data_IF_812778781372
#
_entry.id   IF_812778781372
#
_cell.length_a   1.000
_cell.length_b   1.000
_cell.length_c   1.000
_cell.angle_alpha   90.00
_cell.angle_beta   90.00
_cell.angle_gamma   90.00
#
_symmetry.space_group_name_H-M   'P 1'
#
loop_
_entity.id
_entity.type
_entity.pdbx_description
1 polymer ?
#
# COMPACT_ATOMS: atom_id res chain seq x y z
N UNK A 1 -8.48 18.94 22.84
CA UNK A 1 -9.08 17.59 24.11
C UNK A 1 -7.72 16.36 23.43
N UNK A 2 -6.60 16.28 24.07
CA UNK A 2 -5.96 14.99 23.44
C UNK A 2 -6.16 13.94 23.78
N UNK A 3 -6.21 12.97 23.23
CA UNK A 3 -6.21 11.14 23.03
C UNK A 3 -5.10 10.92 23.75
N UNK A 4 -5.64 10.49 24.72
CA UNK A 4 -4.34 9.48 25.86
C UNK A 4 -4.24 7.96 25.07
N UNK A 5 -3.34 8.18 24.02
CA UNK A 5 -2.49 6.61 23.96
C UNK A 5 -2.37 5.65 24.65
N UNK A 6 -3.29 4.65 25.38
CA UNK A 6 -3.14 3.73 26.68
C UNK A 6 -2.21 2.76 25.82
N UNK A 7 -1.00 2.38 26.40
CA UNK A 7 0.32 1.53 25.87
C UNK A 7 -0.68 -0.16 26.29
N UNK A 8 -0.56 -0.90 25.54
CA UNK A 8 -0.93 -2.38 25.59
C UNK A 8 0.29 -2.46 27.16
N UNK A 9 0.94 -1.71 27.64
CA UNK A 9 2.00 -2.59 28.97
C UNK A 9 0.76 -1.42 30.24
N UNK A 10 -0.13 -0.88 30.09
CA UNK A 10 -0.95 -0.24 31.04
C UNK A 10 -2.26 -1.27 31.54
N UNK A 11 -2.33 -2.11 30.60
CA UNK A 11 -3.34 -3.26 31.03
C UNK A 11 -2.67 -3.96 32.26
N UNK A 12 -3.27 -4.00 33.34
CA UNK A 12 -3.44 -5.00 34.59
C UNK A 12 -3.58 -6.60 33.78
N UNK A 13 -2.35 -7.00 33.94
CA UNK A 13 -2.23 -8.38 33.51
C UNK A 13 -3.16 -9.52 34.17
N UNK A 14 -4.34 -9.99 33.92
CA UNK A 14 -5.16 -10.93 34.85
C UNK A 14 -4.00 -12.08 35.24
N UNK A 15 -3.97 -12.02 36.24
CA UNK A 15 -3.60 -13.99 36.48
C UNK A 15 -4.54 -15.16 35.92
N UNK A 16 -4.15 -16.16 35.10
CA UNK A 16 -4.40 -17.28 34.42
C UNK A 16 -5.34 -17.95 35.99
N UNK A 17 -6.42 -17.87 35.80
CA UNK A 17 -7.02 -18.24 36.55
C UNK A 17 -6.98 -19.78 36.17
N UNK A 18 -6.83 -21.08 37.79
CA UNK A 18 -6.33 -22.08 37.45
C UNK A 18 -7.84 -23.23 37.77
N UNK A 19 -7.76 -23.98 36.34
CA UNK A 19 -8.66 -24.91 36.20
C UNK A 19 -9.14 -25.61 37.28
N UNK A 20 -10.58 -25.93 37.51
CA UNK A 20 -11.17 -26.96 37.90
C UNK A 20 -10.73 -28.10 37.94
N UNK A 21 -10.14 -28.93 38.96
CA UNK A 21 -9.36 -30.71 38.70
C UNK A 21 -10.57 -31.25 38.00
N UNK A 22 -10.11 -31.92 36.99
CA UNK A 22 -11.32 -32.93 36.52
C UNK A 22 -11.93 -32.24 35.08
N UNK A 23 -11.69 -30.65 34.88
CA UNK A 23 -12.39 -30.07 34.12
C UNK A 23 -12.17 -30.45 33.20
N UNK A 24 -11.07 -30.79 32.46
CA UNK A 24 -10.61 -31.01 30.49
C UNK A 24 -10.67 -33.15 31.12
N UNK A 25 -11.15 -33.82 32.33
CA UNK A 25 -11.94 -35.14 31.61
C UNK A 25 -13.24 -35.40 31.68
N UNK A 26 -14.19 -34.51 31.87
CA UNK A 26 -15.71 -34.62 31.54
C UNK A 26 -15.55 -33.78 30.26
N UNK A 27 -14.68 -33.18 29.57
CA UNK A 27 -14.74 -31.89 28.48
C UNK A 27 -15.07 -32.62 27.62
N UNK A 28 -14.61 -33.79 27.04
CA UNK A 28 -15.07 -34.46 26.02
C UNK A 28 -16.43 -35.05 26.08
N UNK A 29 -16.81 -35.40 26.86
CA UNK A 29 -18.22 -36.24 27.20
C UNK A 29 -19.41 -35.18 27.12
N UNK A 30 -18.90 -33.96 28.04
CA UNK A 30 -19.76 -32.67 27.54
C UNK A 30 -20.40 -32.34 26.18
N UNK A 31 -18.75 -32.24 25.46
CA UNK A 31 -18.84 -31.91 24.03
C UNK A 31 -19.48 -32.93 22.89
N UNK A 32 -19.38 -34.29 22.94
CA UNK A 32 -20.09 -35.16 22.49
C UNK A 32 -22.07 -35.50 22.74
N UNK A 33 -22.10 -35.23 24.36
CA UNK A 33 -23.47 -34.79 24.39
C UNK A 33 -24.18 -34.04 23.85
N UNK A 34 -23.15 -32.51 23.77
CA UNK A 34 -23.84 -31.15 23.25
C UNK A 34 -23.97 -31.10 21.69
N UNK A 35 -23.21 -32.03 20.74
CA UNK A 35 -23.32 -32.29 19.68
C UNK A 35 -24.42 -33.35 19.18
N UNK A 36 -24.45 -34.33 19.78
CA UNK A 36 -25.75 -34.81 19.69
C UNK A 36 -26.91 -34.58 20.12
N UNK A 37 -27.25 -33.19 21.01
CA UNK A 37 -28.23 -32.90 21.32
C UNK A 37 -28.56 -31.93 19.74
N UNK A 38 -27.67 -31.18 19.09
CA UNK A 38 -27.29 -30.36 17.91
C UNK A 38 -27.62 -31.19 16.69
N UNK A 39 -27.33 -32.60 16.40
CA UNK A 39 -28.15 -33.39 15.88
C UNK A 39 -29.51 -33.59 15.73
N UNK A 40 -30.02 -34.08 16.63
CA UNK A 40 -31.21 -34.32 17.48
C UNK A 40 -31.69 -33.38 16.87
N UNK A 41 -31.77 -32.07 17.07
CA UNK A 41 -32.14 -30.94 16.62
C UNK A 41 -32.16 -30.19 15.61
N UNK A 42 -31.36 -30.65 14.70
CA UNK A 42 -31.40 -30.14 12.85
C UNK A 42 -32.58 -31.01 12.30
N UNK A 43 -33.32 -31.93 12.45
CA UNK A 43 -34.57 -31.37 11.49
C UNK A 43 -35.30 -30.39 12.22
N UNK A 44 -35.41 -28.92 11.36
CA UNK A 44 -36.20 -28.38 10.93
C UNK A 44 -36.86 -28.95 10.17
N UNK A 45 -38.19 -29.25 10.30
CA UNK A 45 -39.14 -29.90 9.34
C UNK A 45 -39.49 -28.08 8.82
N UNK A 46 -39.06 -27.92 7.57
CA UNK A 46 -38.33 -26.91 7.01
C UNK A 46 -40.17 -26.17 6.65
N UNK A 47 -40.49 -25.54 7.23
CA UNK A 47 -42.06 -24.50 7.25
C UNK A 47 -41.76 -23.99 6.00
N UNK A 48 -42.18 -24.78 4.68
CA UNK A 48 -42.48 -23.97 3.87
C UNK A 48 -43.73 -22.92 3.94
N UNK A 49 -43.29 -21.67 4.46
CA UNK A 49 -43.75 -20.45 4.74
C UNK A 49 -43.84 -19.73 3.30
N UNK A 50 -45.18 -19.58 2.95
CA UNK A 50 -45.83 -19.26 1.04
C UNK A 50 -45.85 -17.97 1.66
N UNK A 51 -44.86 -16.91 1.29
CA UNK A 51 -45.01 -16.00 1.09
C UNK A 51 -45.73 -15.45 -0.20
N UNK A 52 -47.31 -14.57 0.15
CA UNK A 52 -47.39 -13.65 -1.27
C UNK A 52 -46.41 -13.26 -2.10
N UNK A 53 -47.05 -13.62 -3.07
CA UNK A 53 -45.79 -13.22 -4.31
C UNK A 53 -45.83 -11.74 -4.43
N UNK A 54 -46.49 -10.96 -4.14
CA UNK A 54 -46.40 -9.63 -3.75
C UNK A 54 -45.48 -8.82 -3.12
N UNK A 55 -45.24 -9.24 -2.11
CA UNK A 55 -43.78 -9.80 -1.20
C UNK A 55 -42.80 -9.85 -1.88
N UNK A 56 -42.40 -11.27 -2.64
CA UNK A 56 -41.60 -11.45 -3.22
C UNK A 56 -40.88 -10.41 -4.30
N UNK A 57 -41.98 -9.86 -4.89
CA UNK A 57 -41.46 -8.90 -6.31
C UNK A 57 -40.90 -7.50 -5.20
N UNK A 58 -41.50 -6.82 -4.40
CA UNK A 58 -40.94 -6.07 -3.40
C UNK A 58 -39.36 -6.48 -3.16
N UNK A 59 -39.49 -7.45 -2.42
CA UNK A 59 -37.84 -7.88 -1.66
C UNK A 59 -36.62 -8.09 -2.97
N UNK A 60 -37.75 -8.43 -4.34
CA UNK A 60 -36.38 -8.56 -5.02
C UNK A 60 -36.09 -7.50 -6.17
N UNK A 61 -36.95 -6.46 -5.97
CA UNK A 61 -36.37 -5.23 -6.36
C UNK A 61 -36.03 -4.39 -5.29
N UNK A 62 -35.96 -4.56 -3.99
CA UNK A 62 -34.71 -4.17 -3.27
C UNK A 62 -33.84 -4.08 -3.05
N UNK A 63 -33.48 -5.67 -3.64
CA UNK A 63 -32.15 -6.25 -3.72
C UNK A 63 -31.49 -5.91 -5.03
N UNK A 64 -32.00 -6.02 -5.93
CA UNK A 64 -31.73 -5.39 -7.08
C UNK A 64 -31.27 -3.71 -7.11
N UNK A 65 -31.72 -3.31 -6.57
CA UNK A 65 -31.43 -1.89 -6.38
C UNK A 65 -30.26 -1.67 -5.72
N UNK A 66 -30.24 -2.19 -4.15
CA UNK A 66 -28.65 -2.65 -3.85
C UNK A 66 -27.50 -2.79 -4.27
N UNK A 67 -27.92 -4.25 -4.91
CA UNK A 67 -26.63 -4.74 -6.09
C UNK A 67 -26.36 -3.57 -7.18
N UNK A 68 -27.49 -2.79 -8.02
CA UNK A 68 -27.34 -1.86 -8.54
C UNK A 68 -26.23 -0.70 -7.72
N UNK A 69 -26.70 -0.47 -6.83
CA UNK A 69 -26.10 1.04 -6.18
C UNK A 69 -24.61 0.41 -5.70
N UNK A 70 -24.46 -0.59 -5.18
CA UNK A 70 -23.04 -1.64 -4.58
C UNK A 70 -22.25 -1.25 -6.07
N UNK A 71 -22.50 -1.66 -7.00
CA UNK A 71 -22.07 -1.72 -8.58
C UNK A 71 -21.54 -0.19 -8.74
N UNK A 72 -22.54 1.06 -8.44
CA UNK A 72 -22.27 1.89 -8.93
C UNK A 72 -21.20 2.98 -8.00
N UNK A 73 -20.95 2.26 -6.59
CA UNK A 73 -20.16 2.18 -5.65
C UNK A 73 -19.01 1.88 -5.36
N UNK A 74 -18.61 0.78 -6.73
CA UNK A 74 -17.50 0.03 -6.91
C UNK A 74 -16.60 1.50 -7.65
N UNK A 75 -16.24 2.60 -6.88
CA UNK A 75 -15.10 3.15 -7.68
C UNK A 75 -13.54 2.36 -8.36
N UNK A 76 -12.55 2.60 -9.01
CA UNK A 76 -11.22 1.62 -9.49
C UNK A 76 -11.04 1.96 -8.40
N UNK A 77 -10.49 1.02 -7.46
CA UNK A 77 -9.53 1.07 -6.46
C UNK A 77 -8.36 2.28 -7.42
N UNK A 78 -7.41 3.39 -7.19
CA UNK A 78 -6.58 3.70 -7.42
C UNK A 78 -5.64 2.84 -7.64
N UNK A 79 -4.81 2.06 -8.93
CA UNK A 79 -3.82 1.41 -8.89
C UNK A 79 -2.85 1.71 -8.20
N UNK A 80 -1.90 1.64 -7.64
CA UNK A 80 -1.14 2.11 -6.94
C UNK A 80 0.15 2.39 -8.64
N UNK A 81 -0.35 3.21 -8.69
CA UNK A 81 0.88 3.92 -9.89
C UNK A 81 2.09 3.18 -9.13
N UNK A 82 3.13 3.06 -9.93
CA UNK A 82 4.13 2.67 -9.73
C UNK A 82 4.83 4.07 -9.88
N UNK A 83 6.04 4.57 -8.77
CA UNK A 83 6.97 5.66 -8.98
C UNK A 83 7.55 5.66 -10.56
N UNK A 84 7.89 5.20 -11.31
CA UNK A 84 8.14 4.81 -12.13
C UNK A 84 7.36 5.53 -13.32
N UNK A 85 6.21 5.10 -13.07
CA UNK A 85 5.18 5.44 -13.89
C UNK A 85 4.72 6.94 -13.65
N UNK A 86 4.37 7.50 -12.47
CA UNK A 86 4.92 8.89 -11.93
C UNK A 86 5.39 9.80 -12.38
N UNK A 87 6.88 9.00 -12.58
CA UNK A 87 8.11 9.81 -12.85
C UNK A 87 8.07 9.93 -14.45
N UNK A 88 7.54 8.67 -15.27
CA UNK A 88 7.76 8.79 -16.81
C UNK A 88 6.63 9.95 -17.09
N UNK A 89 5.45 10.19 -16.41
CA UNK A 89 4.54 11.34 -17.12
C UNK A 89 5.22 12.61 -16.86
N UNK A 90 6.43 12.50 -15.70
CA UNK A 90 6.57 14.35 -15.78
C UNK A 90 7.88 14.69 -17.16
N UNK A 91 7.61 15.56 -18.17
CA UNK A 91 8.39 15.71 -18.80
C UNK A 91 9.68 16.43 -18.26
N UNK A 92 10.59 16.68 -19.13
CA UNK A 92 11.92 16.89 -19.29
C UNK A 92 11.72 18.43 -18.65
N UNK A 93 10.85 19.20 -19.81
CA UNK A 93 10.62 20.39 -19.95
C UNK A 93 10.17 21.24 -18.92
N UNK A 94 9.54 19.90 -17.71
CA UNK A 94 8.67 20.36 -16.04
C UNK A 94 9.13 20.16 -15.17
N UNK A 95 10.01 19.39 -15.32
CA UNK A 95 11.61 19.00 -14.46
C UNK A 95 12.53 20.41 -14.51
N UNK A 96 13.05 20.76 -15.57
CA UNK A 96 13.87 22.01 -15.77
C UNK A 96 12.87 23.60 -15.76
N UNK A 97 11.71 23.43 -15.78
CA UNK A 97 10.95 24.46 -15.08
C UNK A 97 10.91 24.80 -13.80
N UNK A 98 10.45 23.02 -13.19
CA UNK A 98 10.51 22.93 -11.42
C UNK A 98 11.67 23.61 -11.03
N UNK A 99 13.05 23.39 -11.29
CA UNK A 99 14.13 23.51 -10.82
C UNK A 99 14.93 25.16 -11.13
N UNK A 100 14.05 25.96 -12.09
CA UNK A 100 14.53 27.55 -12.28
C UNK A 100 13.74 28.14 -11.47
N UNK A 101 12.39 27.54 -11.26
CA UNK A 101 11.24 28.39 -10.07
C UNK A 101 12.02 27.72 -8.81
N UNK A 102 12.85 27.56 -8.73
CA UNK A 102 12.56 26.98 -6.79
C UNK A 102 14.20 27.06 -6.38
N UNK A 103 14.80 28.07 -7.45
CA UNK A 103 16.26 28.21 -7.15
C UNK A 103 17.41 27.26 -6.89
N UNK A 104 16.80 25.94 -6.84
CA UNK A 104 17.41 24.98 -6.23
C UNK A 104 19.05 25.33 -6.61
N UNK A 105 20.01 25.33 -5.74
CA UNK A 105 21.79 25.60 -5.91
C UNK A 105 22.40 24.18 -6.28
N UNK A 106 22.43 24.15 -7.48
CA UNK A 106 23.23 22.54 -7.96
C UNK A 106 24.13 21.89 -6.95
N UNK A 107 25.04 22.45 -5.62
CA UNK A 107 25.47 21.90 -4.42
C UNK A 107 24.32 21.14 -3.40
N UNK A 108 22.88 21.63 -3.54
CA UNK A 108 22.32 20.63 -2.48
C UNK A 108 21.86 19.82 -3.40
N UNK A 109 21.89 19.40 -5.07
CA UNK A 109 21.57 18.18 -5.61
C UNK A 109 22.67 17.37 -5.73
N UNK A 110 23.64 18.05 -5.63
CA UNK A 110 25.24 16.75 -5.67
C UNK A 110 25.57 16.44 -4.16
N UNK A 111 24.51 17.06 -3.11
CA UNK A 111 25.16 16.41 -1.58
C UNK A 111 23.74 15.45 -1.62
N UNK A 112 22.96 15.35 -2.67
CA UNK A 112 21.60 14.04 -2.43
C UNK A 112 21.71 13.03 -3.56
N UNK A 113 22.78 13.12 -4.38
CA UNK A 113 22.79 11.97 -4.94
C UNK A 113 23.94 10.98 -4.62
N UNK A 114 23.80 9.56 -4.53
CA UNK A 114 24.81 8.72 -4.22
C UNK A 114 25.81 8.99 -5.16
N UNK A 115 27.06 9.36 -5.32
CA UNK A 115 28.33 9.04 -5.80
C UNK A 115 28.55 8.33 -6.60
N UNK A 116 28.13 6.88 -6.22
CA UNK A 116 27.97 5.86 -6.82
C UNK A 116 27.13 5.38 -8.23
N UNK A 117 25.74 6.24 -7.79
CA UNK A 117 25.31 6.60 -9.06
C UNK A 117 25.38 7.31 -9.92
N UNK A 118 26.30 8.17 -10.05
CA UNK A 118 27.25 9.17 -10.95
C UNK A 118 28.00 8.31 -11.87
N UNK A 119 28.70 7.29 -11.22
CA UNK A 119 29.69 6.30 -11.79
C UNK A 119 28.84 5.51 -12.65
N UNK A 120 27.70 5.82 -13.47
CA UNK A 120 27.10 5.17 -14.14
C UNK A 120 28.00 4.09 -15.43
N UNK A 121 29.16 3.23 -15.47
CA UNK A 121 29.44 2.51 -16.57
C UNK A 121 28.97 2.63 -18.05
N UNK A 122 27.46 2.66 -17.86
CA UNK A 122 26.57 2.57 -19.33
C UNK A 122 26.84 3.62 -19.65
N UNK A 123 26.92 5.02 -19.12
CA UNK A 123 26.75 6.12 -19.97
C UNK A 123 28.42 6.35 -20.30
N UNK A 124 28.48 5.87 -20.95
CA UNK A 124 30.34 5.77 -21.10
C UNK A 124 31.18 6.70 -20.87
N UNK A 125 32.10 6.47 -20.78
CA UNK A 125 33.59 7.36 -20.17
C UNK A 125 33.31 8.16 -21.65
N UNK A 126 33.27 9.03 -21.32
CA UNK A 126 33.40 9.88 -22.33
C UNK A 126 34.52 9.56 -23.49
N UNK A 127 34.18 9.52 -24.13
CA UNK A 127 35.19 8.84 -25.22
C UNK A 127 36.60 9.70 -25.30
N UNK A 128 37.77 8.82 -24.45
CA UNK A 128 38.96 9.48 -24.77
C UNK A 128 39.64 10.11 -25.82
N UNK A 129 38.55 11.05 -26.31
CA UNK A 129 39.30 12.26 -27.02
C UNK A 129 40.48 11.97 -26.68
N UNK A 130 41.40 12.05 -27.41
CA UNK A 130 42.62 11.83 -27.56
C UNK A 130 42.67 13.29 -28.31
N UNK A 131 42.60 14.53 -27.16
CA UNK A 131 43.04 15.32 -27.67
C UNK A 131 44.27 15.75 -27.81
N UNK A 132 44.89 16.54 -29.11
CA UNK A 132 46.16 16.33 -29.05
C UNK A 132 46.56 17.65 -28.68
N UNK A 133 48.16 17.34 -28.33
CA UNK A 133 48.93 18.17 -27.32
C UNK A 133 48.70 19.73 -27.89
N UNK A 134 48.64 20.15 -29.45
CA UNK A 134 47.97 21.05 -29.48
C UNK A 134 46.81 21.43 -29.60
N UNK A 135 45.72 20.57 -29.47
CA UNK A 135 44.22 21.33 -28.78
C UNK A 135 43.98 21.42 -27.44
N UNK A 136 45.16 20.83 -26.58
CA UNK A 136 45.06 21.21 -25.29
C UNK A 136 45.56 22.35 -24.84
N UNK A 137 46.83 22.76 -25.52
CA UNK A 137 47.29 24.09 -25.58
C UNK A 137 46.48 25.32 -26.15
N UNK A 138 45.65 24.93 -27.37
CA UNK A 138 44.55 26.27 -27.06
C UNK A 138 43.56 26.06 -26.20
N UNK A 139 43.20 25.55 -25.32
CA UNK A 139 42.27 25.32 -24.16
C UNK A 139 42.77 26.08 -23.60
N UNK A 140 44.30 25.70 -22.80
CA UNK A 140 45.06 26.45 -22.15
C UNK A 140 45.22 27.89 -22.22
N UNK A 141 45.39 28.49 -23.51
CA UNK A 141 45.49 29.40 -23.88
C UNK A 141 44.15 30.77 -23.66
N UNK A 142 43.30 30.11 -24.01
CA UNK A 142 41.98 30.67 -23.89
C UNK A 142 41.55 30.67 -22.43
N UNK A 143 41.91 29.60 -21.58
CA UNK A 143 41.74 29.90 -19.91
C UNK A 143 42.79 30.96 -19.17
N UNK A 144 43.77 31.30 -19.70
CA UNK A 144 44.89 31.97 -19.05
C UNK A 144 44.13 33.46 -19.84
N UNK A 145 43.27 33.91 -20.83
CA UNK A 145 42.78 35.22 -21.03
C UNK A 145 41.63 35.49 -19.82
N UNK A 146 41.14 34.35 -18.89
CA UNK A 146 40.09 34.27 -18.60
C UNK A 146 40.42 34.83 -17.16
N UNK A 147 41.29 34.74 -16.70
CA UNK A 147 41.68 35.08 -15.22
C UNK A 147 43.06 35.98 -14.92
#
# INVERSE_FOLDING_TARGET
>A
MQAHKRRLADIPRKEPLPAPEGFFDTFLDDLEEALAQKEATQRPEAKVVTMPLRWACAAAASLALLLGLAWLLQKPEPQPLSAEALLNEVSSAEIVNYLALHQVELEHILHGVDPALLVNDEVGVLPAAKLSDDELDLIYDEYEYLF
#
